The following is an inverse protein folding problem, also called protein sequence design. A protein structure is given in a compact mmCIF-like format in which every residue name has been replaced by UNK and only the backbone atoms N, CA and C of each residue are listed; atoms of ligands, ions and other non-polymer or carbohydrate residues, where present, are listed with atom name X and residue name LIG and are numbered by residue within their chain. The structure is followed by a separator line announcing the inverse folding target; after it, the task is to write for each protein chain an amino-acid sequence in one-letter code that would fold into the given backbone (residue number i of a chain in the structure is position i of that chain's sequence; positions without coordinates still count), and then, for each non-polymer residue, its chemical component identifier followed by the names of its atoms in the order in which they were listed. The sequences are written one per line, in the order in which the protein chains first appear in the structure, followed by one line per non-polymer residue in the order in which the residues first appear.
data_IF_538507176901
#
_entry.id   IF_538507176901
#
_cell.length_a   1.000
_cell.length_b   1.000
_cell.length_c   1.000
_cell.angle_alpha   90.00
_cell.angle_beta   90.00
_cell.angle_gamma   90.00
#
_symmetry.space_group_name_H-M   'P 1'
#
loop_
_entity.id
_entity.type
_entity.pdbx_description
1 polymer ?
#
# COMPACT_ATOMS: atom_id res chain seq x y z
N UNK A 1 13.99 45.10 -4.00
CA UNK A 1 15.35 44.70 -2.87
C UNK A 1 15.17 43.05 -2.49
N UNK A 2 15.49 41.91 -3.75
CA UNK A 2 15.73 40.83 -3.34
C UNK A 2 16.47 40.36 -2.03
N UNK A 3 15.56 40.03 -1.09
CA UNK A 3 15.78 38.97 -0.17
C UNK A 3 17.11 38.11 -0.25
N UNK A 4 18.12 37.63 0.67
CA UNK A 4 19.56 37.12 -0.02
C UNK A 4 18.35 35.60 0.42
N UNK A 5 18.42 34.55 -0.71
CA UNK A 5 18.30 33.34 -0.92
C UNK A 5 19.21 32.96 0.45
N UNK A 6 18.78 32.70 1.76
CA UNK A 6 20.04 31.36 2.52
C UNK A 6 19.17 30.01 1.89
N UNK A 7 20.13 30.05 1.49
CA UNK A 7 20.24 28.24 0.34
C UNK A 7 20.92 27.72 1.52
N UNK A 8 19.94 26.91 2.80
CA UNK A 8 21.13 25.87 3.42
C UNK A 8 21.72 24.61 2.82
N UNK A 9 22.99 24.37 2.71
CA UNK A 9 23.34 23.33 2.31
C UNK A 9 22.58 22.32 2.41
N UNK A 10 22.07 21.85 1.51
CA UNK A 10 21.30 20.51 1.48
C UNK A 10 21.70 19.88 0.42
N UNK A 11 21.84 18.39 0.99
CA UNK A 11 22.15 17.23 -0.08
C UNK A 11 21.43 17.04 -1.60
N UNK A 12 20.06 17.44 -1.17
CA UNK A 12 18.88 17.57 -2.21
C UNK A 12 18.17 18.98 -2.51
N UNK A 13 17.94 18.96 -3.48
CA UNK A 13 17.12 20.48 -3.91
C UNK A 13 16.10 19.99 -2.66
N UNK A 14 16.31 21.68 -1.88
CA UNK A 14 15.02 22.25 -1.70
C UNK A 14 13.82 22.18 -2.16
N UNK A 15 13.19 21.85 -2.45
CA UNK A 15 11.88 21.86 -3.12
C UNK A 15 10.82 22.19 -2.19
N UNK A 16 9.82 23.20 -2.39
CA UNK A 16 8.41 23.48 -1.42
C UNK A 16 7.76 22.43 -2.59
N UNK A 17 6.73 21.92 -0.99
CA UNK A 17 5.85 21.31 -1.30
C UNK A 17 4.68 22.08 -1.85
N UNK A 18 3.73 21.50 -2.75
CA UNK A 18 2.52 22.20 -3.10
C UNK A 18 1.27 21.67 -2.23
N UNK A 19 0.41 23.03 -2.12
CA UNK A 19 -0.85 22.84 -1.66
C UNK A 19 -1.00 22.58 -0.36
N UNK A 20 0.25 22.76 0.67
CA UNK A 20 -0.28 22.87 1.91
C UNK A 20 -1.16 24.01 2.74
N UNK A 21 -1.76 22.63 3.67
CA UNK A 21 -2.84 23.33 4.25
C UNK A 21 -4.52 23.61 3.67
N UNK A 22 -4.38 23.27 1.87
CA UNK A 22 -5.34 22.66 1.07
C UNK A 22 -5.64 21.25 1.05
N UNK A 23 -7.29 21.04 0.39
CA UNK A 23 -7.41 19.71 0.27
C UNK A 23 -6.69 19.27 -0.98
N UNK A 24 -5.95 19.73 -1.54
CA UNK A 24 -4.82 19.86 -2.64
C UNK A 24 -3.53 19.61 -2.38
N UNK A 25 -3.49 19.32 -1.16
CA UNK A 25 -1.72 19.12 -0.58
C UNK A 25 -1.36 17.97 -1.51
N UNK A 26 -0.07 18.54 -1.85
CA UNK A 26 0.69 17.08 -2.48
C UNK A 26 1.38 16.02 -1.23
N UNK A 27 1.01 14.80 -2.33
CA UNK A 27 1.55 13.49 -1.63
C UNK A 27 3.20 13.78 -1.84
N UNK A 28 3.72 12.83 -0.93
CA UNK A 28 5.00 12.43 -0.58
C UNK A 28 5.59 11.85 -1.74
N UNK A 29 4.93 10.89 -2.28
CA UNK A 29 5.73 10.33 -3.70
C UNK A 29 5.38 11.01 -5.06
N UNK A 30 4.41 12.30 -4.95
CA UNK A 30 4.36 13.30 -6.10
C UNK A 30 5.85 14.59 -5.60
N UNK A 31 5.81 14.82 -4.45
CA UNK A 31 7.47 15.32 -4.08
C UNK A 31 8.37 14.34 -4.30
N UNK A 32 8.39 13.35 -4.28
CA UNK A 32 9.82 12.25 -4.12
C UNK A 32 10.28 12.06 -5.76
N UNK A 33 9.36 11.88 -6.71
CA UNK A 33 8.63 11.86 -7.98
C UNK A 33 9.77 13.76 -8.60
N UNK A 34 9.23 14.68 -8.56
CA UNK A 34 9.58 16.01 -8.84
C UNK A 34 11.23 16.27 -7.99
N UNK A 35 11.03 15.50 -6.97
CA UNK A 35 12.74 15.58 -6.25
C UNK A 35 13.79 15.01 -7.31
N UNK A 36 13.79 13.20 -7.62
CA UNK A 36 14.20 12.96 -8.74
C UNK A 36 14.21 13.84 -9.82
N UNK A 37 13.24 14.42 -11.06
CA UNK A 37 13.24 15.17 -11.94
C UNK A 37 14.12 16.23 -11.77
N UNK A 38 13.83 16.96 -10.65
CA UNK A 38 14.94 18.07 -10.46
C UNK A 38 16.05 17.79 -10.02
N UNK A 39 17.10 16.30 -9.79
CA UNK A 39 18.23 15.94 -9.83
C UNK A 39 18.69 15.24 -11.33
N UNK A 40 17.19 15.29 -12.41
CA UNK A 40 18.08 14.60 -13.52
C UNK A 40 18.28 12.94 -13.50
N UNK A 41 17.64 12.44 -12.29
CA UNK A 41 17.49 10.98 -11.68
C UNK A 41 16.85 10.24 -11.92
N UNK A 42 16.83 8.79 -12.10
CA UNK A 42 15.55 7.59 -11.73
C UNK A 42 15.16 7.99 -10.35
N UNK A 43 13.90 7.62 -10.25
CA UNK A 43 13.32 7.66 -8.90
C UNK A 43 13.90 6.27 -8.32
N UNK A 44 14.77 5.40 -9.07
CA UNK A 44 15.29 3.97 -8.53
C UNK A 44 16.84 4.46 -7.61
N UNK A 45 17.30 5.54 -8.50
CA UNK A 45 18.54 6.24 -7.87
C UNK A 45 18.13 6.56 -6.81
N UNK A 46 17.32 7.90 -6.83
CA UNK A 46 17.24 8.67 -5.69
C UNK A 46 16.77 7.45 -4.50
N UNK A 47 15.61 6.48 -4.65
CA UNK A 47 15.52 5.50 -3.57
C UNK A 47 17.13 5.09 -2.74
N UNK A 48 17.89 4.74 -3.53
CA UNK A 48 18.79 4.00 -3.25
C UNK A 48 19.37 4.96 -2.34
N UNK A 49 19.88 6.31 -2.96
CA UNK A 49 20.57 7.13 -2.45
C UNK A 49 20.03 7.39 -1.07
N UNK A 50 18.74 7.71 -0.86
CA UNK A 50 18.25 8.07 0.67
C UNK A 50 18.34 6.83 1.11
N UNK A 51 18.10 5.54 1.25
CA UNK A 51 17.82 4.68 2.21
C UNK A 51 19.46 4.00 2.28
N UNK A 52 20.43 4.55 1.72
CA UNK A 52 21.91 4.18 1.78
C UNK A 52 22.59 5.08 3.10
N UNK A 53 21.52 6.33 3.12
CA UNK A 53 22.19 7.48 4.25
C UNK A 53 21.29 7.27 5.56
N UNK A 54 19.70 5.89 5.70
CA UNK A 54 19.63 5.67 6.94
C UNK A 54 20.24 4.15 7.29
N UNK A 55 21.29 3.75 6.93
CA UNK A 55 21.59 2.31 6.42
C UNK A 55 20.74 1.09 6.43
N UNK A 56 19.89 1.29 6.12
CA UNK A 56 18.75 0.34 6.07
C UNK A 56 19.45 -0.38 4.68
N UNK A 57 19.81 -1.93 4.99
CA UNK A 57 19.70 -2.53 4.22
C UNK A 57 18.34 -2.71 3.21
N UNK A 58 18.81 -2.26 2.07
CA UNK A 58 17.90 -2.20 1.07
C UNK A 58 18.23 -3.50 0.15
N UNK A 59 17.57 -4.91 0.35
CA UNK A 59 17.41 -5.30 -0.35
C UNK A 59 17.38 -5.79 -1.85
N UNK A 60 18.00 -6.72 -2.71
CA UNK A 60 18.45 -5.86 -4.15
C UNK A 60 17.08 -5.73 -5.00
N UNK A 61 16.05 -6.40 -4.07
CA UNK A 61 14.88 -6.40 -5.00
C UNK A 61 13.24 -5.08 -4.30
N UNK A 62 14.14 -4.38 -3.79
CA UNK A 62 13.29 -3.29 -2.72
C UNK A 62 12.59 -2.48 -4.02
N UNK A 63 11.18 -2.66 -4.41
CA UNK A 63 10.54 -2.08 -5.06
C UNK A 63 9.96 -1.00 -4.38
N UNK A 64 10.61 0.30 -4.59
CA UNK A 64 9.94 1.07 -3.88
C UNK A 64 8.41 1.94 -3.86
N UNK A 65 8.10 1.17 -5.08
CA UNK A 65 6.38 1.92 -5.56
C UNK A 65 5.63 0.62 -5.02
N UNK A 66 5.86 -0.06 -4.44
CA UNK A 66 4.93 -1.05 -2.91
C UNK A 66 5.06 -0.22 -1.61
N UNK A 67 5.96 0.62 -1.43
CA UNK A 67 6.21 1.16 0.28
C UNK A 67 4.91 1.89 0.54
N UNK A 68 4.00 2.47 -0.23
CA UNK A 68 3.08 3.61 0.00
C UNK A 68 3.63 4.38 0.75
N UNK A 69 4.58 5.40 0.40
CA UNK A 69 5.12 6.50 1.47
C UNK A 69 4.47 7.35 1.26
N UNK A 70 3.29 8.03 1.16
CA UNK A 70 2.16 8.38 1.13
C UNK A 70 1.70 7.96 2.55
N UNK A 71 1.31 6.84 3.03
CA UNK A 71 0.70 6.19 3.88
C UNK A 71 0.60 6.69 5.36
N UNK A 72 0.34 5.81 6.07
CA UNK A 72 0.33 6.11 8.07
C UNK A 72 1.27 5.01 8.97
N UNK A 73 2.02 4.40 7.95
CA UNK A 73 2.57 3.88 8.66
C UNK A 73 4.25 4.19 8.81
N UNK A 74 5.25 3.50 9.52
CA UNK A 74 6.47 3.25 9.79
C UNK A 74 7.05 3.67 7.75
N UNK A 75 6.97 3.25 7.27
CA UNK A 75 7.67 3.36 6.05
C UNK A 75 7.28 4.76 5.70
N UNK A 76 6.10 5.31 6.13
CA UNK A 76 5.90 6.85 5.73
C UNK A 76 6.93 7.63 6.55
N UNK A 77 6.88 7.38 7.71
CA UNK A 77 7.38 8.49 8.49
C UNK A 77 9.21 7.97 8.03
N UNK A 78 9.65 7.18 8.26
CA UNK A 78 11.51 6.88 7.78
C UNK A 78 11.45 7.25 6.31
N UNK A 79 10.71 7.74 5.53
CA UNK A 79 10.74 8.80 4.39
C UNK A 79 10.55 10.00 4.35
N UNK A 80 9.64 10.13 5.20
CA UNK A 80 9.66 11.90 5.30
C UNK A 80 10.23 12.41 6.12
N UNK A 81 10.94 11.95 7.50
CA UNK A 81 12.12 12.26 7.70
C UNK A 81 13.05 12.29 7.06
N UNK A 82 13.29 11.20 6.26
CA UNK A 82 14.56 11.12 5.82
C UNK A 82 14.73 12.55 4.24
N UNK A 83 13.63 12.63 3.93
CA UNK A 83 13.46 13.28 2.95
C UNK A 83 14.00 14.76 3.17
N UNK A 84 13.26 15.37 4.71
CA UNK A 84 13.13 16.18 5.31
C UNK A 84 14.52 16.94 5.66
N UNK A 85 15.08 15.75 6.15
CA UNK A 85 16.67 15.88 6.51
C UNK A 85 17.62 16.14 5.41
N UNK A 86 17.47 15.49 4.42
CA UNK A 86 18.33 15.61 2.90
C UNK A 86 17.90 17.06 2.32
N UNK A 87 16.48 17.05 2.23
CA UNK A 87 16.06 18.46 1.50
C UNK A 87 16.48 19.68 2.68
N UNK A 88 16.52 19.53 3.63
CA UNK A 88 16.18 20.64 4.51
C UNK A 88 15.24 21.46 5.11
N UNK A 89 14.09 20.84 4.57
CA UNK A 89 12.99 21.09 4.35
C UNK A 89 11.91 20.84 5.80
N UNK A 90 11.45 21.41 6.37
CA UNK A 90 10.71 20.77 7.54
C UNK A 90 9.05 20.41 7.27
N UNK A 91 8.55 19.25 7.96
CA UNK A 91 6.83 19.22 7.78
C UNK A 91 6.38 18.28 6.47
N UNK A 92 7.59 17.46 6.05
CA UNK A 92 7.47 16.62 4.61
C UNK A 92 6.30 15.12 5.13
N UNK A 93 6.22 15.00 6.60
CA UNK A 93 4.96 14.00 7.20
C UNK A 93 3.57 15.00 7.12
N UNK A 94 3.27 16.11 6.52
CA UNK A 94 2.13 16.98 6.06
C UNK A 94 1.56 16.41 4.95
N UNK A 95 2.82 16.01 4.10
CA UNK A 95 2.61 15.24 2.45
C UNK A 95 2.48 13.31 2.76
N UNK A 96 2.01 13.43 3.85
CA UNK A 96 1.40 12.05 4.22
C UNK A 96 -0.08 12.04 4.88
N UNK A 97 -0.30 10.34 5.50
CA UNK A 97 -1.45 10.02 6.57
C UNK A 97 -0.91 10.40 7.89
N UNK A 98 0.18 10.27 7.99
CA UNK A 98 0.85 10.37 9.32
C UNK A 98 0.57 11.20 10.39
N UNK A 99 0.37 12.60 10.30
CA UNK A 99 -0.73 13.05 11.37
C UNK A 99 -1.88 12.81 11.77
N UNK A 100 -2.36 11.47 11.27
CA UNK A 100 -3.47 10.73 11.80
C UNK A 100 -2.85 9.49 12.49
N UNK A 101 -2.10 9.21 12.66
CA UNK A 101 -1.57 7.85 12.86
C UNK A 101 -2.12 7.11 13.92
N UNK A 102 -2.27 7.70 15.23
CA UNK A 102 -2.91 7.52 16.84
C UNK A 102 -4.32 7.71 16.52
N UNK A 103 -5.07 8.42 15.35
CA UNK A 103 -6.68 8.00 15.61
C UNK A 103 -7.19 7.07 14.65
N UNK A 104 -6.23 6.97 13.64
CA UNK A 104 -6.37 6.05 12.41
C UNK A 104 -5.70 4.80 12.61
N UNK A 105 -6.82 3.76 12.61
CA UNK A 105 -5.95 2.15 12.56
C UNK A 105 -4.66 2.23 11.05
N UNK A 106 -3.70 1.42 11.73
CA UNK A 106 -2.81 1.68 10.49
C UNK A 106 -2.72 0.70 9.59
N UNK A 107 -3.81 -0.45 9.86
CA UNK A 107 -4.58 -1.39 9.15
C UNK A 107 -5.58 -1.22 8.39
N UNK A 108 -6.50 -0.03 9.19
CA UNK A 108 -7.54 1.28 8.28
C UNK A 108 -7.63 1.86 7.46
N UNK A 109 -6.31 1.83 6.84
CA UNK A 109 -6.06 3.30 5.90
C UNK A 109 -6.05 2.28 4.77
N UNK A 110 -7.21 2.41 3.45
CA UNK A 110 -6.88 1.67 2.47
C UNK A 110 -5.98 2.47 1.46
N UNK A 111 -5.09 2.45 0.79
CA UNK A 111 -4.48 3.05 0.13
C UNK A 111 -4.79 2.38 -1.39
N UNK A 112 -4.68 3.27 -2.38
CA UNK A 112 -5.46 3.37 -4.01
C UNK A 112 -4.13 2.01 -4.56
N UNK A 113 -4.45 0.84 -4.85
CA UNK A 113 -3.29 -0.16 -5.35
C UNK A 113 -2.80 0.25 -6.60
N UNK A 114 -3.92 0.75 -7.70
CA UNK A 114 -3.63 1.75 -8.85
C UNK A 114 -3.71 3.10 -8.94
N UNK A 115 -2.83 3.71 -8.96
CA UNK A 115 -2.68 5.10 -9.20
C UNK A 115 -3.70 5.88 -10.01
N UNK A 116 -4.68 6.69 -8.89
CA UNK A 116 -5.63 7.38 -9.74
C UNK A 116 -5.54 8.76 -9.93
N UNK A 117 -6.11 9.58 -10.46
CA UNK A 117 -5.71 11.27 -10.31
C UNK A 117 -6.65 11.79 -11.31
N UNK A 118 -6.89 13.38 -11.51
CA UNK A 118 -7.92 14.04 -12.03
C UNK A 118 -7.56 14.64 -13.13
N UNK A 119 -7.82 14.37 -14.61
CA UNK A 119 -7.14 15.25 -15.81
C UNK A 119 -7.47 16.56 -15.92
N UNK A 120 -8.51 16.65 -15.46
CA UNK A 120 -8.83 18.20 -15.38
C UNK A 120 -7.81 19.24 -13.82
N UNK A 121 -7.78 18.65 -13.25
CA UNK A 121 -6.76 18.77 -12.33
C UNK A 121 -5.13 19.20 -12.90
N UNK A 122 -4.50 18.38 -13.75
CA UNK A 122 -3.72 18.09 -14.46
C UNK A 122 -3.47 19.48 -15.11
N UNK A 123 -4.49 19.86 -15.75
CA UNK A 123 -5.36 20.85 -16.94
C UNK A 123 -4.77 22.18 -16.32
N UNK A 124 -5.29 22.33 -14.71
CA UNK A 124 -5.52 23.16 -14.00
C UNK A 124 -3.88 24.03 -13.50
N UNK A 125 -3.22 22.96 -13.32
CA UNK A 125 -1.81 23.16 -12.63
C UNK A 125 -0.89 23.73 -14.06
N UNK A 126 -1.03 23.17 -15.39
CA UNK A 126 -0.61 23.58 -16.58
C UNK A 126 -1.41 25.52 -17.10
N UNK A 127 -2.38 25.64 -16.76
CA UNK A 127 -3.29 26.41 -17.06
C UNK A 127 -2.08 27.71 -16.24
N UNK A 128 -2.44 27.44 -14.61
CA UNK A 128 -2.12 27.94 -13.95
C UNK A 128 -0.37 28.47 -13.75
N UNK A 129 0.11 28.21 -14.88
CA UNK A 129 1.78 27.63 -15.08
C UNK A 129 2.65 27.28 -14.17
N UNK A 130 1.81 26.18 -13.07
CA UNK A 130 2.57 24.92 -12.35
C UNK A 130 2.97 23.92 -13.50
N UNK A 131 3.74 23.15 -12.84
CA UNK A 131 3.97 21.59 -13.04
C UNK A 131 2.93 20.92 -12.08
N UNK A 132 2.57 19.57 -13.27
CA UNK A 132 1.34 18.82 -12.45
C UNK A 132 2.14 18.10 -10.97
N UNK A 133 0.97 17.86 -9.95
CA UNK A 133 1.47 17.08 -9.13
C UNK A 133 0.65 15.96 -8.42
N UNK A 134 0.82 14.49 -8.40
CA UNK A 134 -0.06 14.21 -7.23
C UNK A 134 -0.88 14.43 -5.99
N UNK A 135 -1.50 14.58 -5.84
CA UNK A 135 -2.40 15.13 -4.93
C UNK A 135 -2.61 14.30 -3.41
N UNK A 136 -2.28 13.86 -2.53
CA UNK A 136 -2.57 13.33 -1.29
C UNK A 136 -4.01 12.53 -1.28
N UNK A 137 -5.07 13.25 -1.37
CA UNK A 137 -5.98 12.88 -1.49
C UNK A 137 -6.84 11.43 -2.19
N UNK A 138 -5.37 11.53 -3.64
CA UNK A 138 -5.49 10.67 -4.61
C UNK A 138 -4.99 9.21 -4.52
N UNK A 139 -3.97 9.10 -2.98
CA UNK A 139 -3.69 8.14 -2.49
C UNK A 139 -4.62 7.35 -1.66
N UNK A 140 -5.83 7.58 -1.45
CA UNK A 140 -6.73 7.08 -0.19
C UNK A 140 -7.59 6.34 -1.37
N UNK A 141 -8.02 5.26 -1.20
CA UNK A 141 -9.34 4.30 -1.81
C UNK A 141 -10.90 4.91 -1.54
N UNK A 142 -10.68 5.73 -0.64
CA UNK A 142 -11.81 5.96 0.04
C UNK A 142 -12.13 7.52 -0.96
N UNK A 143 -11.30 8.01 -1.90
CA UNK A 143 -11.49 8.99 -2.43
C UNK A 143 -11.46 8.73 -4.05
N UNK A 144 -12.42 8.65 -4.62
CA UNK A 144 -13.05 7.89 -5.82
C UNK A 144 -13.21 9.23 -6.55
N UNK A 145 -13.72 10.47 -6.19
CA UNK A 145 -14.36 11.62 -7.56
C UNK A 145 -13.28 12.54 -6.87
N UNK A 146 -13.30 13.39 -7.95
CA UNK A 146 -12.35 15.00 -7.64
C UNK A 146 -13.20 15.88 -6.60
N UNK A 147 -13.11 16.44 -6.05
CA UNK A 147 -13.56 17.63 -5.20
C UNK A 147 -14.13 18.78 -6.03
N UNK A 148 -13.16 19.40 -6.52
CA UNK A 148 -13.33 20.66 -7.56
C UNK A 148 -13.75 20.23 -8.83
N UNK A 149 -13.43 19.39 -9.49
CA UNK A 149 -14.15 19.41 -11.12
C UNK A 149 -15.13 18.25 -10.78
N UNK A 150 -15.45 18.04 -9.60
CA UNK A 150 -16.70 16.94 -9.63
C UNK A 150 -16.32 16.09 -10.68
N UNK A 151 -15.58 14.78 -10.61
CA UNK A 151 -15.95 13.84 -11.72
C UNK A 151 -15.09 12.93 -11.05
N UNK A 152 -15.29 11.35 -11.55
CA UNK A 152 -14.50 10.20 -11.15
C UNK A 152 -13.28 10.09 -11.21
N UNK A 153 -12.12 9.89 -10.21
CA UNK A 153 -10.89 9.27 -10.88
C UNK A 153 -10.84 8.36 -11.66
N UNK A 154 -9.65 8.64 -12.55
CA UNK A 154 -9.37 7.63 -13.53
C UNK A 154 -7.89 7.28 -13.17
N UNK A 155 -7.29 5.73 -14.01
CA UNK A 155 -6.62 5.47 -13.40
C UNK A 155 -6.02 4.66 -14.67
N UNK A 156 -6.33 4.81 -15.46
CA UNK A 156 -5.99 4.75 -17.39
C UNK A 156 -5.26 5.50 -17.83
N UNK A 157 -4.64 5.90 -18.86
CA UNK A 157 -4.34 7.29 -20.38
C UNK A 157 -5.40 6.72 -21.18
N UNK A 158 -5.60 8.22 -21.81
CA UNK A 158 -7.05 7.80 -22.33
C UNK A 158 -6.00 8.21 -23.89
N UNK A 159 -4.96 8.04 -24.27
CA UNK A 159 -4.09 7.89 -25.14
C UNK A 159 -3.73 6.16 -25.74
N UNK A 160 -3.51 5.27 -24.54
CA UNK A 160 -2.67 4.41 -24.80
C UNK A 160 -3.57 3.08 -24.07
N UNK A 161 -5.00 3.70 -23.31
CA UNK A 161 -5.63 2.79 -22.57
C UNK A 161 -5.47 1.59 -21.44
N UNK A 162 -3.60 1.89 -21.30
CA UNK A 162 -2.86 1.09 -19.95
C UNK A 162 -3.20 2.09 -18.44
N UNK A 163 -3.15 0.43 -18.05
CA UNK A 163 -3.70 1.19 -16.09
C UNK A 163 -2.32 1.12 -15.61
N UNK A 164 -2.19 1.70 -14.33
CA UNK A 164 -1.48 1.96 -13.21
C UNK A 164 -0.19 2.94 -13.89
N UNK A 165 -0.21 3.05 -14.48
CA UNK A 165 0.80 4.57 -15.24
C UNK A 165 1.03 5.38 -14.36
N UNK A 166 1.02 5.61 -13.03
CA UNK A 166 1.27 6.25 -12.01
C UNK A 166 2.50 6.00 -11.24
N UNK A 167 2.61 4.02 -11.54
CA UNK A 167 3.67 3.90 -10.00
C UNK A 167 4.67 2.59 -10.95
N UNK A 168 4.53 2.86 -12.11
CA UNK A 168 5.16 1.54 -12.38
C UNK A 168 6.44 2.21 -13.72
N UNK A 169 7.64 3.01 -13.37
CA UNK A 169 8.25 3.41 -13.89
C UNK A 169 9.60 3.71 -13.42
N UNK A 170 10.39 3.52 -14.19
CA UNK A 170 12.05 3.93 -13.65
C UNK A 170 11.80 5.63 -13.88
N UNK A 171 11.19 6.35 -14.39
CA UNK A 171 10.98 7.69 -14.30
C UNK A 171 9.54 8.40 -14.69
N UNK A 172 9.19 9.22 -13.25
CA UNK A 172 7.73 9.32 -13.48
C UNK A 172 7.79 10.76 -13.26
N UNK A 173 7.21 11.30 -13.95
CA UNK A 173 7.15 13.04 -14.45
C UNK A 173 5.06 13.43 -13.87
N UNK A 174 4.85 13.66 -12.93
CA UNK A 174 3.70 13.87 -12.65
C UNK A 174 2.69 14.63 -13.63
N UNK A 175 1.69 14.27 -13.75
CA UNK A 175 1.21 14.66 -15.49
C UNK A 175 1.38 14.13 -16.81
N UNK A 176 1.94 12.91 -16.69
CA UNK A 176 2.47 12.29 -17.97
C UNK A 176 2.56 11.10 -17.93
N UNK A 177 2.08 9.97 -18.91
CA UNK A 177 1.96 8.92 -18.79
C UNK A 177 3.23 8.01 -18.75
N UNK A 178 3.93 7.29 -18.34
CA UNK A 178 5.05 6.74 -17.92
C UNK A 178 5.03 5.74 -18.92
N UNK A 179 4.29 4.99 -19.90
CA UNK A 179 3.89 4.14 -20.77
C UNK A 179 3.95 4.80 -22.00
N UNK A 180 3.59 5.69 -22.36
CA UNK A 180 3.59 6.49 -23.67
C UNK A 180 3.89 7.80 -24.17
N UNK A 181 4.01 8.57 -22.84
CA UNK A 181 4.84 10.03 -22.60
C UNK A 181 3.69 10.82 -23.19
N UNK A 182 2.77 10.65 -23.59
CA UNK A 182 1.50 11.81 -23.47
C UNK A 182 1.21 12.37 -21.89
N UNK A 183 0.84 13.40 -22.61
CA UNK A 183 0.15 14.50 -21.04
C UNK A 183 -1.17 13.82 -20.93
N UNK A 184 -1.39 13.53 -19.47
CA UNK A 184 -2.52 13.03 -18.67
C UNK A 184 -3.47 14.59 -18.24
N UNK A 185 -3.28 15.73 -18.46
CA UNK A 185 -3.62 16.40 -18.58
C UNK A 185 -4.96 16.98 -19.80
N UNK A 186 -5.83 16.32 -19.79
CA UNK A 186 -7.43 16.54 -20.82
C UNK A 186 -8.50 17.90 -19.83
N UNK A 187 -9.14 18.52 -20.61
CA UNK A 187 -9.84 19.25 -20.63
C UNK A 187 -11.27 18.44 -21.24
N UNK A 188 -11.67 17.86 -20.31
CA UNK A 188 -13.25 16.77 -20.81
C UNK A 188 -14.54 17.29 -20.11
N UNK A 189 -15.15 17.34 -21.18
CA UNK A 189 -16.91 18.20 -21.33
C UNK A 189 -17.73 17.56 -20.15
N UNK A 190 -18.24 18.10 -19.50
CA UNK A 190 -18.91 17.39 -18.33
C UNK A 190 -20.12 16.32 -18.64
N UNK A 191 -20.59 15.44 -17.81
CA UNK A 191 -21.48 14.40 -17.87
C UNK A 191 -21.84 13.53 -16.81
N UNK A 192 -20.62 13.25 -15.90
CA UNK A 192 -20.96 12.19 -15.06
C UNK A 192 -21.77 12.58 -13.88
N UNK A 193 -23.32 11.93 -13.62
CA UNK A 193 -24.07 12.01 -12.58
C UNK A 193 -23.07 11.19 -10.94
N UNK A 194 -22.58 11.98 -10.13
CA UNK A 194 -21.64 11.64 -8.99
C UNK A 194 -22.84 11.24 -7.96
N UNK A 195 -22.99 10.34 -7.36
CA UNK A 195 -23.15 10.31 -6.13
C UNK A 195 -22.76 10.62 -4.75
N UNK A 196 -23.91 11.34 -4.56
CA UNK A 196 -23.52 12.69 -3.49
C UNK A 196 -22.63 12.20 -2.41
N UNK A 197 -23.15 10.96 -1.66
CA UNK A 197 -21.86 10.30 -0.74
C UNK A 197 -20.52 10.19 -1.05
N UNK A 198 -20.33 9.69 -2.61
CA UNK A 198 -19.02 9.52 -2.64
C UNK A 198 -18.23 11.13 -2.62
N UNK A 199 -18.82 12.33 -3.27
CA UNK A 199 -18.13 13.62 -3.15
C UNK A 199 -18.36 13.90 -1.71
N UNK A 200 -19.06 13.53 -0.92
CA UNK A 200 -19.09 13.97 0.51
C UNK A 200 -17.68 13.02 1.13
N UNK A 201 -18.05 11.73 0.48
CA UNK A 201 -16.51 11.49 1.90
C UNK A 201 -15.17 11.75 1.02
N UNK A 202 -14.83 12.37 -0.41
CA UNK A 202 -13.92 12.88 -0.89
C UNK A 202 -13.58 14.43 0.08
N UNK A 203 -14.83 14.75 0.06
CA UNK A 203 -14.60 16.22 0.70
C UNK A 203 -14.10 16.00 2.16
N UNK A 204 -14.62 15.14 2.79
CA UNK A 204 -14.34 15.09 4.35
C UNK A 204 -12.82 14.73 4.68
N UNK A 205 -12.36 13.89 3.46
CA UNK A 205 -10.74 13.86 3.30
C UNK A 205 -10.22 14.80 2.76
N UNK A 206 -10.49 15.88 2.30
CA UNK A 206 -9.91 16.69 1.31
C UNK A 206 -10.21 18.38 2.79
N UNK A 207 -10.57 18.31 3.38
CA UNK A 207 -10.89 18.83 4.77
C UNK A 207 -10.12 18.76 6.14
N UNK A 208 -9.91 17.04 5.77
CA UNK A 208 -8.99 16.22 7.01
C UNK A 208 -7.71 16.49 6.83
N UNK A 209 -7.06 16.62 5.23
CA UNK A 209 -5.83 16.77 4.77
C UNK A 209 -5.31 18.15 4.60
N UNK A 210 -6.49 18.96 4.64
CA UNK A 210 -6.43 20.78 4.30
C UNK A 210 -5.67 21.15 6.23
N UNK A 211 -6.42 20.56 7.32
CA UNK A 211 -6.51 20.75 8.72
C UNK A 211 -4.99 20.50 8.97
N UNK A 212 -4.16 19.73 8.23
CA UNK A 212 -2.88 19.25 8.72
C UNK A 212 -1.60 20.16 9.02
N UNK A 213 -1.46 21.07 8.23
CA UNK A 213 -1.00 22.42 8.73
C UNK A 213 -1.17 23.45 9.43
N UNK A 214 -2.47 23.22 10.46
CA UNK A 214 -2.95 24.21 11.14
C UNK A 214 -3.42 22.76 12.96
N UNK A 215 -2.98 21.96 12.89
CA UNK A 215 -2.26 20.72 13.88
C UNK A 215 -1.12 21.48 14.68
N UNK A 216 -1.46 21.96 15.77
CA UNK A 216 -0.51 22.12 16.96
C UNK A 216 -0.37 21.19 17.36
N UNK A 217 -0.64 19.54 17.41
CA UNK A 217 -0.51 18.86 18.05
C UNK A 217 -0.85 17.20 17.44
N UNK A 218 0.25 16.13 17.55
CA UNK A 218 -0.94 15.20 16.95
C UNK A 218 -1.97 14.45 17.61
N UNK A 219 -3.53 14.82 17.07
CA UNK A 219 -4.48 14.35 17.75
C UNK A 219 -4.19 12.53 18.37
N UNK A 220 -4.60 12.73 19.93
CA UNK A 220 -4.68 11.83 20.50
C UNK A 220 -6.28 10.42 20.61
N UNK A 221 -5.85 9.76 20.60
CA UNK A 221 -6.59 8.33 20.76
C UNK A 221 -7.74 8.88 21.82
N UNK A 222 -6.96 9.23 22.94
CA UNK A 222 -8.30 9.33 24.34
C UNK A 222 -9.40 10.51 23.76
N UNK A 223 -8.34 11.89 22.96
CA UNK A 223 -9.64 12.29 22.63
C UNK A 223 -10.61 12.16 21.83
N UNK A 224 -10.26 11.17 21.03
CA UNK A 224 -11.05 10.69 19.96
C UNK A 224 -12.19 9.60 20.97
N UNK A 225 -11.48 9.07 21.48
CA UNK A 225 -12.41 8.36 22.13
C UNK A 225 -13.57 8.68 23.72
N UNK A 226 -12.88 10.03 23.69
CA UNK A 226 -14.08 10.54 25.03
C UNK A 226 -14.29 11.49 24.00
N UNK A 227 -14.29 11.70 22.44
CA UNK A 227 -15.69 12.49 21.58
C UNK A 227 -16.55 11.39 21.08
N UNK A 228 -15.92 9.72 20.86
CA UNK A 228 -16.94 8.96 20.77
C UNK A 228 -17.96 8.16 21.81
N UNK A 229 -17.57 8.23 23.12
CA UNK A 229 -18.37 8.26 24.22
C UNK A 229 -18.97 9.26 24.28
N UNK A 230 -19.22 10.38 24.21
CA UNK A 230 -20.39 11.67 24.06
C UNK A 230 -21.05 11.31 23.30
N UNK A 231 -20.65 10.87 22.02
CA UNK A 231 -21.83 10.82 21.00
C UNK A 231 -22.77 9.68 21.39
N UNK A 232 -21.98 8.58 21.67
CA UNK A 232 -22.34 7.34 22.28
C UNK A 232 -23.51 7.50 23.61
N UNK A 233 -23.44 8.44 24.16
CA UNK A 233 -24.30 9.22 24.91
C UNK A 233 -25.46 9.61 24.60
N UNK A 234 -24.92 11.12 23.97
CA UNK A 234 -26.29 11.62 23.75
C UNK A 234 -27.18 11.22 21.71
N UNK A 235 -26.58 9.99 21.70
CA UNK A 235 -27.16 9.56 20.11
C UNK A 235 -28.32 8.46 20.35
N UNK A 236 -27.42 7.63 21.61
CA UNK A 236 -27.83 6.00 21.85
C UNK A 236 -27.71 5.76 23.05
N UNK A 237 -28.25 6.71 23.81
CA UNK A 237 -28.19 6.90 24.98
C UNK A 237 -27.40 5.78 26.24
N UNK A 238 -26.02 6.01 25.84
CA UNK A 238 -25.02 5.09 26.08
C UNK A 238 -25.05 3.81 25.88
N UNK A 239 -26.05 3.23 25.03
CA UNK A 239 -25.83 2.09 24.39
C UNK A 239 -25.16 1.87 23.43
N UNK A 240 -23.66 1.49 23.46
CA UNK A 240 -22.89 1.29 22.61
C UNK A 240 -23.17 -0.08 21.62
N UNK A 241 -24.06 -1.04 21.91
CA UNK A 241 -24.42 -1.99 20.83
C UNK A 241 -25.54 -1.57 19.77
N UNK A 242 -26.19 -0.01 20.14
CA UNK A 242 -27.11 0.62 19.15
C UNK A 242 -25.63 1.40 18.21
N UNK A 243 -25.15 1.94 18.63
CA UNK A 243 -23.99 2.68 17.72
C UNK A 243 -23.26 1.94 17.02
N UNK A 244 -22.60 0.70 17.96
CA UNK A 244 -22.53 -0.42 16.64
C UNK A 244 -22.81 -0.68 15.70
N UNK A 245 -24.93 -0.75 15.63
CA UNK A 245 -25.43 -0.86 14.20
C UNK A 245 -25.43 -0.14 13.41
N UNK A 246 -25.75 1.44 14.22
CA UNK A 246 -25.83 2.92 13.39
C UNK A 246 -24.59 2.97 12.27
N UNK A 247 -23.49 2.82 12.70
CA UNK A 247 -22.10 3.02 11.93
C UNK A 247 -21.95 1.95 11.00
N UNK A 248 -22.88 0.98 11.10
CA UNK A 248 -22.23 -0.61 10.75
C UNK A 248 -21.19 -1.09 11.15
N UNK A 249 -20.37 -1.34 12.40
CA UNK A 249 -19.50 -2.23 13.07
C UNK A 249 -19.80 -2.90 13.60
N UNK A 250 -19.30 -3.89 13.61
CA UNK A 250 -19.36 -4.59 14.64
C UNK A 250 -18.99 -4.33 16.52
N UNK A 251 -19.96 -5.44 17.16
CA UNK A 251 -20.00 -4.82 18.78
C UNK A 251 -18.83 -4.86 19.28
N UNK A 252 -17.96 -6.24 19.00
CA UNK A 252 -17.05 -6.00 19.15
C UNK A 252 -15.37 -5.26 19.32
N UNK A 253 -16.13 -4.83 17.61
CA UNK A 253 -15.20 -3.70 17.68
C UNK A 253 -14.91 -2.56 17.76
N UNK A 254 -16.50 -2.25 18.35
CA UNK A 254 -16.70 -0.66 19.30
C UNK A 254 -15.94 -1.01 20.72
N UNK A 255 -16.60 -2.41 21.06
CA UNK A 255 -15.62 -2.34 22.55
C UNK A 255 -14.33 -2.32 22.58
N UNK A 256 -13.79 -3.07 21.92
CA UNK A 256 -12.71 -3.09 21.34
C UNK A 256 -11.91 -1.45 21.46
N UNK A 257 -12.17 -0.62 20.89
CA UNK A 257 -11.75 0.78 20.51
C UNK A 257 -11.81 1.38 22.50
N UNK A 258 -13.22 1.18 22.88
CA UNK A 258 -13.56 1.55 24.32
C UNK A 258 -12.28 1.20 25.27
N UNK A 259 -12.15 -0.06 25.32
CA UNK A 259 -11.65 -0.50 26.81
C UNK A 259 -10.28 -1.15 25.96
N UNK A 260 -10.07 -1.46 24.83
CA UNK A 260 -8.71 -1.37 24.62
C UNK A 260 -8.27 -0.24 23.52
N UNK A 261 -6.93 -0.76 23.24
CA UNK A 261 -5.67 0.09 22.86
C UNK A 261 -6.30 0.12 20.94
N UNK A 262 -7.60 0.15 20.83
CA UNK A 262 -7.59 -0.17 19.70
C UNK A 262 -8.34 1.52 18.79
N UNK A 263 -7.99 1.22 17.50
CA UNK A 263 -8.55 2.67 16.84
C UNK A 263 -9.54 2.17 15.80
N UNK A 264 -10.39 2.97 15.00
CA UNK A 264 -10.93 2.72 14.19
C UNK A 264 -10.66 2.69 12.44
N UNK A 265 -11.19 2.57 11.84
CA UNK A 265 -10.35 2.44 10.56
C UNK A 265 -11.17 3.50 10.08
N UNK A 266 -10.33 4.19 8.79
CA UNK A 266 -10.69 5.59 8.30
C UNK A 266 -12.61 5.78 7.44
N UNK A 267 -12.41 4.42 7.02
CA UNK A 267 -14.09 3.68 6.60
C UNK A 267 -14.82 4.11 7.70
N UNK A 268 -14.69 3.29 9.02
CA UNK A 268 -15.32 3.65 10.12
C UNK A 268 -15.95 4.99 10.66
N UNK A 269 -14.68 5.79 10.77
CA UNK A 269 -14.36 7.19 10.78
C UNK A 269 -15.52 8.00 10.21
N UNK A 270 -15.27 7.69 9.15
CA UNK A 270 -16.34 8.59 7.83
C UNK A 270 -17.99 8.13 8.36
N UNK A 271 -18.15 7.16 8.74
CA UNK A 271 -19.40 6.50 8.82
C UNK A 271 -19.70 7.16 10.21
N UNK A 272 -19.11 6.92 11.03
CA UNK A 272 -19.58 7.33 12.22
C UNK A 272 -19.81 9.31 12.02
N UNK A 273 -18.58 9.90 11.28
CA UNK A 273 -18.81 11.17 11.08
C UNK A 273 -20.25 11.21 9.86
N UNK A 274 -20.77 10.64 9.11
CA UNK A 274 -21.83 10.20 8.17
C UNK A 274 -23.33 10.46 8.97
N UNK A 275 -23.02 9.49 10.21
CA UNK A 275 -24.48 9.47 11.09
C UNK A 275 -24.79 9.83 11.77
N UNK A 276 -23.30 11.10 12.68
CA UNK A 276 -23.42 11.58 13.79
C UNK A 276 -23.46 13.00 13.29
N UNK A 277 -23.15 13.32 11.99
CA UNK A 277 -23.61 14.61 11.91
C UNK A 277 -22.21 15.50 12.50
N UNK A 278 -20.78 14.74 12.27
CA UNK A 278 -19.93 15.82 13.15
C UNK A 278 -18.81 15.47 11.98
N UNK A 279 -18.03 16.55 11.60
CA UNK A 279 -17.28 16.39 10.53
C UNK A 279 -16.21 15.53 11.15
N UNK A 280 -15.41 14.66 9.77
CA UNK A 280 -14.53 13.83 10.32
C UNK A 280 -13.41 14.30 11.08
N UNK A 281 -12.63 15.63 10.48
CA UNK A 281 -11.92 16.30 11.02
C UNK A 281 -11.93 16.43 12.80
N UNK A 282 -13.08 16.90 13.17
CA UNK A 282 -13.70 17.16 14.53
C UNK A 282 -14.04 16.11 15.18
N UNK A 283 -14.33 14.89 14.77
CA UNK A 283 -14.47 13.96 15.40
C UNK A 283 -12.70 12.71 15.76
N UNK A 284 -11.87 13.01 14.65
CA UNK A 284 -10.71 12.90 15.10
C UNK A 284 -9.52 13.54 15.73
N UNK A 285 -10.14 14.65 15.99
CA UNK A 285 -9.11 15.90 16.62
C UNK A 285 -9.91 15.48 17.96
N UNK A 286 -10.88 14.92 18.18
CA UNK A 286 -11.28 14.77 19.55
C UNK A 286 -12.76 16.17 20.09
N UNK A 287 -12.64 17.60 19.30
CA UNK A 287 -12.86 18.87 19.61
C UNK A 287 -14.57 18.72 18.81
N UNK A 288 -15.44 18.36 20.00
CA UNK A 288 -16.62 17.84 19.46
C UNK A 288 -17.65 18.82 20.59
N UNK A 289 -16.92 20.11 20.57
CA UNK A 289 -17.79 20.75 22.12
C UNK A 289 -18.66 21.86 21.41
N UNK A 290 -18.48 22.00 20.17
CA UNK A 290 -19.86 22.71 19.78
C UNK A 290 -20.62 21.95 18.50
N UNK A 291 -20.59 20.64 18.81
CA UNK A 291 -21.64 19.83 17.85
C UNK A 291 -22.52 19.94 18.99
N UNK A 292 -24.20 19.67 17.69
CA UNK A 292 -25.09 19.85 18.59
C UNK A 292 -25.69 18.23 17.52
N UNK A 293 -26.47 17.39 18.66
CA UNK A 293 -27.29 16.57 17.78
C UNK A 293 -28.12 16.40 17.18
N UNK A 294 -27.61 16.40 15.52
CA UNK A 294 -28.76 16.36 14.56
C UNK A 294 -30.13 16.46 14.93
N UNK A 295 -31.00 16.92 14.50
CA UNK A 295 -32.46 17.45 15.06
C UNK A 295 -32.74 16.38 14.05
N UNK A 296 -33.19 15.36 14.06
CA UNK A 296 -34.28 14.53 12.76
C UNK A 296 -35.75 15.44 12.79
N UNK A 297 -34.95 16.32 11.76
CA UNK A 297 -36.40 17.14 10.89
C UNK A 297 -36.46 16.25 9.71
N UNK A 298 -37.96 15.60 9.87
CA UNK A 298 -38.18 14.66 8.40
C UNK A 298 -38.09 15.73 7.25
N UNK A 299 -36.69 16.10 6.75
CA UNK A 299 -36.79 16.69 5.46
C UNK A 299 -36.69 15.66 4.41
N UNK A 300 -36.90 15.12 3.33
CA UNK A 300 -36.65 14.44 2.45
C UNK A 300 -36.07 13.32 2.78
N UNK A 301 -36.67 11.99 3.13
CA UNK A 301 -35.48 11.07 3.77
C UNK A 301 -34.43 11.10 2.36
N UNK A 302 -33.31 11.33 2.52
CA UNK A 302 -32.02 10.76 1.27
C UNK A 302 -32.31 9.50 1.54
N UNK A 303 -32.53 8.65 0.82
CA UNK A 303 -32.24 6.96 1.28
C UNK A 303 -30.42 6.73 1.33
N UNK A 304 -29.91 7.30 2.09
CA UNK A 304 -28.39 6.57 1.99
C UNK A 304 -28.54 5.53 1.70
N UNK A 305 -27.69 4.55 0.94
CA UNK A 305 -28.38 3.17 0.72
C UNK A 305 -27.51 2.42 2.41
N UNK A 306 -28.67 1.97 2.67
CA UNK A 306 -28.05 1.35 3.75
C UNK A 306 -27.05 0.25 3.63
N UNK A 307 -25.83 0.12 3.78
CA UNK A 307 -24.85 -0.58 3.63
C UNK A 307 -25.01 -2.19 4.07
N UNK A 308 -25.35 -2.92 2.64
CA UNK A 308 -25.75 -4.32 2.72
C UNK A 308 -25.11 -5.45 3.97
N UNK A 309 -25.69 -5.33 5.23
CA UNK A 309 -25.18 -5.87 5.83
C UNK A 309 -24.42 -7.54 5.30
N UNK A 310 -23.49 -7.55 4.93
CA UNK A 310 -23.02 -9.08 5.16
C UNK A 310 -23.28 -9.95 5.97
N UNK A 311 -24.73 -10.31 6.47
CA UNK A 311 -24.94 -11.29 7.32
C UNK A 311 -23.51 -12.62 7.33
N UNK A 312 -23.32 -11.72 9.24
CA UNK A 312 -22.18 -12.42 9.41
C UNK A 312 -22.72 -14.01 9.46
N UNK A 313 -22.14 -15.12 8.62
CA UNK A 313 -22.17 -16.60 8.82
C UNK A 313 -22.24 -17.23 9.91
N UNK A 314 -23.38 -17.94 10.38
CA UNK A 314 -22.80 -18.29 11.70
C UNK A 314 -22.19 -19.26 12.03
N UNK A 315 -21.57 -18.68 13.60
CA UNK A 315 -20.07 -19.93 13.84
C UNK A 315 -20.45 -21.54 13.71
N UNK A 316 -19.42 -21.61 12.66
CA UNK A 316 -19.49 -23.08 12.14
C UNK A 316 -18.41 -24.30 13.52
N UNK A 317 -19.37 -24.42 13.86
CA UNK A 317 -18.84 -25.68 15.01
C UNK A 317 -17.58 -26.33 14.31
N UNK A 318 -16.67 -26.50 14.59
CA UNK A 318 -15.50 -27.23 14.30
C UNK A 318 -14.82 -27.96 14.94
N UNK A 319 -14.85 -29.70 14.83
CA UNK A 319 -14.57 -30.67 15.48
C UNK A 319 -13.51 -30.71 15.36
N UNK A 320 -12.61 -30.29 16.26
CA UNK A 320 -10.92 -30.00 16.49
C UNK A 320 -9.97 -31.43 16.77
N UNK A 321 -11.41 -32.11 17.24
CA UNK A 321 -10.57 -33.49 17.57
C UNK A 321 -10.12 -34.51 16.20
N UNK A 322 -11.33 -34.88 15.59
CA UNK A 322 -11.33 -34.64 14.02
C UNK A 322 -10.43 -34.41 12.80
N UNK A 323 -10.17 -32.64 13.21
CA UNK A 323 -9.53 -32.15 12.33
C UNK A 323 -8.22 -32.66 12.51
N UNK A 324 -7.35 -32.79 14.16
CA UNK A 324 -6.56 -33.37 14.41
C UNK A 324 -5.97 -34.25 13.72
N UNK A 325 -7.12 -35.33 14.33
CA UNK A 325 -6.73 -36.59 13.45
C UNK A 325 -6.38 -36.82 11.98
N UNK A 326 -7.00 -35.89 11.31
CA UNK A 326 -7.04 -35.47 10.24
C UNK A 326 -5.33 -35.14 9.73
N UNK A 327 -5.34 -34.44 10.49
CA UNK A 327 -3.76 -33.63 10.17
C UNK A 327 -2.67 -34.47 10.03
N UNK A 328 -2.80 -35.31 11.49
CA UNK A 328 -2.00 -36.47 11.50
C UNK A 328 -2.30 -37.85 10.49
N UNK A 329 -3.37 -37.71 9.82
CA UNK A 329 -3.40 -38.72 8.31
C UNK A 329 -2.53 -38.14 7.31
N UNK A 330 -2.56 -36.80 7.24
CA UNK A 330 -1.35 -35.92 6.18
C UNK A 330 -0.05 -35.97 6.62
N UNK A 331 0.27 -36.50 7.88
CA UNK A 331 1.76 -36.90 8.02
C UNK A 331 2.39 -38.34 7.82
N UNK A 332 1.33 -38.60 7.37
CA UNK A 332 1.80 -40.14 7.20
C UNK A 332 1.69 -40.36 5.12
N UNK A 333 1.41 -39.27 4.93
CA UNK A 333 0.92 -39.43 3.09
C UNK A 333 2.26 -40.05 2.63
N UNK A 334 1.90 -40.38 1.08
CA UNK A 334 3.65 -40.93 0.62
C UNK A 334 4.09 -39.15 -0.08
N UNK A 335 3.43 -38.49 -0.94
CA UNK A 335 3.23 -36.71 -1.03
C UNK A 335 3.04 -36.02 -0.16
N UNK A 336 4.08 -35.23 0.77
CA UNK A 336 3.71 -34.12 1.71
C UNK A 336 2.95 -33.05 1.18
N UNK A 337 2.03 -32.37 1.89
CA UNK A 337 0.85 -31.86 1.79
C UNK A 337 1.23 -30.01 2.09
N UNK A 338 0.94 -28.88 1.44
CA UNK A 338 2.03 -27.83 2.16
C UNK A 338 0.26 -27.62 3.16
N UNK A 339 0.68 -26.69 4.42
CA UNK A 339 -0.04 -26.10 5.61
C UNK A 339 -1.61 -25.67 4.75
N UNK A 340 -1.21 -25.36 3.51
CA UNK A 340 -2.55 -24.26 3.09
C UNK A 340 -3.30 -25.31 2.12
N UNK A 341 -2.78 -25.86 1.76
CA UNK A 341 -3.36 -27.08 1.59
C UNK A 341 -4.33 -28.36 2.43
N UNK A 342 -3.96 -28.44 3.07
CA UNK A 342 -4.34 -29.33 4.00
C UNK A 342 -5.53 -28.39 4.68
N UNK A 343 -5.63 -26.95 5.06
CA UNK A 343 -6.60 -25.65 5.35
C UNK A 343 -7.47 -26.24 4.24
N UNK A 344 -6.93 -25.79 3.24
CA UNK A 344 -8.28 -26.08 1.74
C UNK A 344 -9.07 -27.35 1.99
N UNK A 345 -8.52 -28.67 1.87
CA UNK A 345 -9.04 -30.02 2.29
C UNK A 345 -10.14 -30.03 3.56
N UNK A 346 -9.46 -29.31 5.01
CA UNK A 346 -10.21 -29.71 5.98
C UNK A 346 -11.63 -28.19 5.61
N UNK A 347 -11.67 -27.80 4.76
CA UNK A 347 -12.01 -26.35 5.02
C UNK A 347 -12.12 -25.59 5.89
N UNK A 348 -10.61 -25.25 6.60
CA UNK A 348 -10.80 -24.29 7.86
C UNK A 348 -9.34 -23.31 7.61
N UNK A 349 -9.91 -22.24 8.37
CA UNK A 349 -8.52 -21.54 7.85
C UNK A 349 -7.06 -21.64 8.84
N UNK A 350 -5.62 -21.95 7.61
CA UNK A 350 -4.98 -21.79 8.46
C UNK A 350 -4.36 -21.10 9.64
N UNK A 351 -4.69 -19.95 9.64
CA UNK A 351 -5.01 -19.29 11.08
C UNK A 351 -4.87 -20.37 12.18
N UNK A 352 -6.40 -20.29 12.35
CA UNK A 352 -7.26 -21.40 12.88
C UNK A 352 -6.32 -22.67 13.55
N UNK A 353 -5.67 -23.53 12.29
CA UNK A 353 -4.65 -24.77 12.47
C UNK A 353 -3.25 -24.30 13.22
N UNK A 354 -2.57 -23.05 12.98
CA UNK A 354 -1.92 -23.02 14.12
C UNK A 354 -1.99 -22.50 15.72
N UNK A 355 -2.80 -21.81 15.52
CA UNK A 355 -3.83 -21.75 17.45
C UNK A 355 -4.22 -22.81 17.48
N UNK A 356 -4.91 -23.35 17.19
CA UNK A 356 -5.66 -24.76 17.92
C UNK A 356 -4.78 -26.30 17.70
N UNK A 357 -3.79 -26.39 16.37
CA UNK A 357 -3.49 -27.68 16.11
C UNK A 357 -1.91 -27.44 16.04
N UNK A 358 -1.76 -26.69 16.67
CA UNK A 358 0.24 -26.01 16.19
C UNK A 358 0.87 -26.87 16.13
N UNK A 359 1.22 -28.09 17.19
CA UNK A 359 2.47 -29.63 16.69
C UNK A 359 2.40 -29.95 15.42
N UNK A 360 0.86 -30.17 15.31
CA UNK A 360 0.88 -31.29 14.36
C UNK A 360 0.97 -30.33 12.98
N UNK A 361 0.34 -28.88 12.67
CA UNK A 361 0.54 -28.01 11.76
C UNK A 361 1.92 -27.46 11.22
N UNK A 362 2.65 -27.33 12.67
CA UNK A 362 4.57 -27.34 12.06
C UNK A 362 5.11 -28.23 11.65
N UNK A 363 4.61 -29.97 12.05
CA UNK A 363 5.26 -30.95 11.61
C UNK A 363 5.00 -31.17 9.96
N UNK A 364 3.73 -30.65 9.63
CA UNK A 364 3.46 -30.75 8.21
C UNK A 364 3.90 -29.53 7.59
N UNK A 365 4.29 -28.38 8.36
CA UNK A 365 5.07 -27.38 7.58
C UNK A 365 6.49 -27.85 7.05
N UNK A 366 7.42 -28.28 8.26
CA UNK A 366 8.48 -28.72 7.90
C UNK A 366 8.81 -30.08 7.37
N UNK A 367 7.90 -30.79 7.32
CA UNK A 367 8.09 -31.94 6.28
C UNK A 367 7.40 -31.49 4.55
N UNK A 368 6.62 -30.51 4.44
CA UNK A 368 6.86 -29.78 3.41
C UNK A 368 8.03 -28.74 2.79
N UNK A 369 8.74 -28.20 3.72
CA UNK A 369 9.69 -27.37 3.42
C UNK A 369 10.54 -28.03 3.57
N UNK A 370 10.90 -29.51 3.93
CA UNK A 370 12.21 -30.02 3.25
C UNK A 370 12.40 -30.95 2.27
N UNK A 371 10.84 -31.41 1.84
CA UNK A 371 10.38 -32.26 0.71
C UNK A 371 10.73 -30.97 -0.78
N UNK A 372 10.61 -29.88 -0.46
CA UNK A 372 10.46 -28.68 -1.65
C UNK A 372 12.06 -28.44 -1.58
N UNK A 373 13.23 -28.19 -0.64
CA UNK A 373 14.27 -28.12 -0.69
C UNK A 373 15.17 -29.43 -1.66
N UNK A 374 14.57 -31.02 -1.19
CA UNK A 374 15.06 -32.64 -1.96
C UNK A 374 14.63 -32.29 -2.78
N UNK A 375 13.41 -31.77 -3.28
CA UNK A 375 13.15 -31.86 -5.32
C UNK A 375 13.82 -30.51 -5.94
N UNK A 376 13.94 -29.26 -5.04
CA UNK A 376 14.86 -28.38 -5.68
C UNK A 376 16.20 -28.94 -5.96
N UNK A 377 16.94 -29.46 -4.91
CA UNK A 377 18.05 -29.95 -5.27
C UNK A 377 18.70 -31.34 -5.92
N UNK A 378 17.59 -32.18 -5.97
CA UNK A 378 17.61 -32.97 -7.20
C UNK A 378 16.74 -32.52 -8.87
N UNK A 379 16.53 -31.27 -9.22
CA UNK A 379 16.09 -30.69 -10.17
C UNK A 379 17.41 -29.73 -10.27
N UNK A 380 18.21 -29.13 -9.47
CA UNK A 380 19.67 -28.69 -9.74
C UNK A 380 20.81 -29.88 -10.06
N UNK A 381 20.32 -30.83 -9.51
CA UNK A 381 21.75 -32.07 -10.30
C UNK A 381 21.16 -32.16 -11.23
N UNK A 382 19.75 -32.67 -11.57
CA UNK A 382 19.46 -33.36 -13.16
C UNK A 382 19.76 -32.45 -13.99
N UNK A 383 19.86 -30.53 -14.05
CA UNK A 383 19.88 -29.66 -14.69
C UNK A 383 21.49 -29.22 -14.68
N UNK A 384 22.34 -29.83 -13.83
CA UNK A 384 23.83 -29.57 -13.46
C UNK A 384 24.54 -30.30 -15.00
N UNK A 385 24.21 -31.74 -15.77
CA UNK A 385 25.13 -31.68 -16.69
C UNK A 385 24.72 -30.79 -17.98
N UNK A 386 23.78 -30.62 -18.34
CA UNK A 386 23.08 -29.81 -19.24
C UNK A 386 23.51 -28.25 -19.17
N UNK A 387 23.31 -28.15 -18.06
CA UNK A 387 24.13 -26.55 -17.93
C UNK A 387 25.54 -26.27 -17.88
N UNK A 388 26.29 -27.38 -17.41
CA UNK A 388 27.86 -27.33 -18.10
C UNK A 388 27.84 -27.54 -19.27
N UNK A 389 27.02 -28.38 -20.19
CA UNK A 389 27.14 -28.77 -21.72
C UNK A 389 27.28 -27.42 -22.24
N UNK A 390 25.93 -26.70 -22.45
CA UNK A 390 25.70 -25.63 -22.55
C UNK A 390 26.74 -24.27 -22.51
N UNK A 391 27.17 -24.49 -21.14
CA UNK A 391 28.32 -23.55 -20.76
C UNK A 391 28.95 -23.61 -21.52
N UNK A 392 29.93 -24.83 -21.69
CA UNK A 392 31.24 -25.01 -22.81
C UNK A 392 31.05 -24.42 -24.05
N UNK A 393 29.72 -24.93 -24.73
CA UNK A 393 29.64 -24.79 -26.17
C UNK A 393 29.24 -22.69 -26.28
N UNK A 394 28.56 -22.36 -25.33
CA UNK A 394 28.73 -20.64 -25.33
C UNK A 394 29.97 -20.60 -25.36
N UNK A 395 30.44 -20.80 -24.50
CA UNK A 395 31.95 -20.35 -23.94
C UNK A 395 33.14 -20.49 -25.57
N UNK A 396 33.21 -21.65 -26.06
CA UNK A 396 33.33 -22.39 -27.51
C UNK A 396 33.08 -21.14 -28.88
N UNK A 397 31.83 -20.17 -28.40
CA UNK A 397 31.50 -19.79 -29.48
C UNK A 397 32.05 -18.00 -29.28
N UNK A 398 32.81 -17.68 -27.93
CA UNK A 398 33.61 -16.87 -27.86
C UNK A 398 32.41 -15.70 -26.84
N UNK A 399 31.31 -16.42 -26.37
CA UNK A 399 30.51 -15.38 -26.02
C UNK A 399 30.09 -15.61 -24.40
N UNK A 400 29.52 -14.46 -23.36
CA UNK A 400 29.60 -15.22 -22.41
C UNK A 400 28.60 -15.92 -22.02
N UNK A 401 28.80 -16.13 -21.23
CA UNK A 401 27.07 -17.00 -19.96
C UNK A 401 26.35 -16.78 -19.36
N UNK A 402 25.50 -16.03 -20.09
CA UNK A 402 24.11 -15.37 -19.73
C UNK A 402 23.04 -15.72 -19.67
N UNK A 403 22.21 -15.37 -18.91
CA UNK A 403 20.94 -16.16 -18.48
C UNK A 403 20.14 -16.47 -20.14
N UNK A 404 19.76 -15.48 -21.18
CA UNK A 404 19.45 -15.24 -22.29
C UNK A 404 19.90 -16.33 -23.35
N UNK A 405 21.41 -16.93 -23.13
CA UNK A 405 22.31 -17.71 -24.07
C UNK A 405 21.74 -19.01 -23.53
N UNK A 406 21.72 -19.42 -21.95
CA UNK A 406 21.71 -20.56 -21.89
C UNK A 406 19.97 -20.89 -21.59
N UNK A 407 18.92 -20.01 -21.54
CA UNK A 407 17.63 -19.93 -22.34
C UNK A 407 17.52 -20.39 -23.67
N UNK A 408 18.58 -20.12 -24.49
CA UNK A 408 18.08 -20.17 -26.09
C UNK A 408 18.69 -21.96 -26.29
N UNK A 409 19.74 -22.70 -25.17
CA UNK A 409 20.01 -23.69 -25.64
C UNK A 409 19.90 -24.85 -24.96
N UNK A 410 19.08 -24.96 -23.62
CA UNK A 410 18.73 -25.77 -22.76
C UNK A 410 17.01 -25.70 -22.85
N UNK A 411 16.32 -26.67 -23.08
CA UNK A 411 14.86 -27.02 -23.06
C UNK A 411 14.15 -26.82 -21.54
N UNK A 412 13.18 -26.03 -22.39
CA UNK A 412 12.23 -25.12 -20.95
C UNK A 412 11.73 -26.56 -19.64
N UNK A 413 11.60 -27.75 -20.23
CA UNK A 413 11.23 -28.56 -19.47
C UNK A 413 12.44 -29.15 -18.16
N UNK A 414 14.00 -28.71 -18.36
CA UNK A 414 14.67 -29.05 -17.63
C UNK A 414 15.19 -27.54 -16.78
N UNK A 415 15.00 -26.31 -17.47
CA UNK A 415 15.18 -25.04 -16.63
C UNK A 415 13.59 -24.73 -15.84
N UNK A 416 12.79 -25.19 -15.87
CA UNK A 416 11.49 -24.53 -15.20
C UNK A 416 11.68 -24.75 -13.70
N UNK A 417 11.61 -26.19 -13.36
CA UNK A 417 11.99 -26.58 -12.40
C UNK A 417 13.27 -26.11 -11.22
N UNK A 418 13.95 -25.11 -11.75
CA UNK A 418 15.46 -25.01 -11.05
C UNK A 418 15.21 -23.17 -10.74
N UNK A 419 15.15 -22.94 -9.61
CA UNK A 419 14.96 -21.69 -8.83
C UNK A 419 15.77 -21.44 -8.79
N UNK A 420 16.21 -20.07 -8.63
CA UNK A 420 17.37 -19.02 -8.81
C UNK A 420 18.47 -19.56 -9.60
N UNK A 421 18.33 -19.50 -11.16
CA UNK A 421 19.05 -20.10 -11.90
C UNK A 421 20.17 -19.28 -12.31
N UNK A 422 20.12 -18.36 -12.05
CA UNK A 422 21.57 -17.36 -11.94
C UNK A 422 23.21 -17.83 -10.71
N UNK A 423 22.48 -18.12 -9.84
CA UNK A 423 23.41 -18.67 -8.54
C UNK A 423 23.66 -20.08 -9.04
N UNK A 424 22.63 -20.31 -9.30
CA UNK A 424 23.17 -22.06 -10.00
C UNK A 424 23.84 -21.87 -11.04
N UNK A 425 24.17 -20.87 -11.97
CA UNK A 425 24.96 -21.08 -13.27
C UNK A 425 26.62 -20.45 -12.37
N UNK A 426 26.47 -19.71 -11.59
CA UNK A 426 27.83 -19.24 -10.99
C UNK A 426 28.58 -20.24 -10.37
N UNK A 427 27.92 -20.79 -9.83
CA UNK A 427 28.15 -22.17 -8.80
C UNK A 427 28.74 -23.73 -10.31
N UNK A 428 27.98 -23.25 -11.49
CA UNK A 428 28.26 -24.15 -12.72
C UNK A 428 29.70 -23.61 -13.05
N UNK A 429 29.85 -22.53 -13.17
CA UNK A 429 31.14 -21.73 -14.42
C UNK A 429 32.43 -21.38 -12.86
N UNK A 430 32.20 -21.61 -11.60
CA UNK A 430 32.88 -21.76 -10.98
C UNK A 430 33.52 -23.48 -10.65
N UNK A 431 32.65 -24.70 -10.78
CA UNK A 431 32.78 -25.45 -11.05
C UNK A 431 33.89 -26.04 -12.37
N UNK A 432 33.49 -25.13 -13.30
CA UNK A 432 34.36 -25.63 -14.51
C UNK A 432 35.70 -24.74 -14.82
N UNK A 433 35.80 -24.04 -13.82
CA UNK A 433 37.31 -23.22 -13.71
C UNK A 433 38.30 -23.55 -12.78
N UNK A 434 37.29 -24.86 -11.48
CA UNK A 434 38.25 -25.25 -10.59
C UNK A 434 38.48 -26.63 -11.61
N UNK A 435 37.80 -27.15 -12.08
CA UNK A 435 38.12 -28.79 -12.95
C UNK A 435 38.78 -28.55 -14.37
N UNK A 436 39.34 -27.02 -14.64
CA UNK A 436 40.45 -26.47 -15.87
C UNK A 436 40.20 -26.71 -17.28
N UNK A 437 38.61 -27.15 -17.41
CA UNK A 437 37.80 -26.78 -18.61
C UNK A 437 37.60 -25.30 -18.75
N UNK A 438 37.80 -24.66 -18.59
CA UNK A 438 37.35 -23.22 -18.79
C UNK A 438 39.10 -22.37 -18.47
N UNK A 439 39.61 -21.74 -19.25
CA UNK A 439 40.98 -20.58 -18.93
C UNK A 439 40.49 -19.83 -17.45
N UNK A 440 41.43 -19.58 -16.60
CA UNK A 440 41.76 -18.48 -15.54
C UNK A 440 41.57 -17.08 -15.96
N UNK A 441 40.79 -16.40 -16.26
CA UNK A 441 40.77 -15.40 -16.87
C UNK A 441 40.76 -14.15 -15.70
#
# INVERSE_FOLDING_TARGET
MSQPMTNPRSTLHALQPYGEGTPHVESLLSYFCRLAASHSVSTLTLSRTIAAHFQHDIAADFDWHERQISGIRESALTWAAALSELTSIQGLDGLTFLPWRDVISQNGLSIAKRGQFCPSCFADDIENGRSPYFRLAWESKDVSVCTSHRRPLVQDCAHCGRDNIRHRAVYIVPGWCTHCGHSLASQHQDGDVINPATLWRARQIGDLLASQSTLTYSPSREALIAAIEKLILEMDDGRYAAFARRIGAGKSTVHHWLRNVGTPTLEVSLNIAAQCGVSLQQLLIGDINNWQKPVTERQLVLMLPKIEQKKRETPRHLDWKYIEAQLQGFLKLPTPISVLEAARRLDVEARQLYLRANRTTRQLGVRWKGYLKRRQMAAVAAAKPYLEQASLEILAEGKAVTRREIVARVPAEILSPVAHLLNVLKDVQLHLKVSGKIARS
#
